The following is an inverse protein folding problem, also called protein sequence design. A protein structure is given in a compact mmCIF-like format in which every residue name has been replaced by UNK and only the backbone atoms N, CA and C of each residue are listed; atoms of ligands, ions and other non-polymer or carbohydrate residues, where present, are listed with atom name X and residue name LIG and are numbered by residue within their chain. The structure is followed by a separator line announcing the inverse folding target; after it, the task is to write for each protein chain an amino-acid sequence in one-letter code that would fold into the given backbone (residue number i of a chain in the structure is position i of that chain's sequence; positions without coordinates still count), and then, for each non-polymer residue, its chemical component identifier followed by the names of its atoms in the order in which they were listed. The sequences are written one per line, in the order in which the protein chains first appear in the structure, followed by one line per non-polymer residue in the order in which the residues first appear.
data_IF_617227168576
#
_entry.id   IF_617227168576
#
_cell.length_a   1.000
_cell.length_b   1.000
_cell.length_c   1.000
_cell.angle_alpha   90.00
_cell.angle_beta   90.00
_cell.angle_gamma   90.00
#
_symmetry.space_group_name_H-M   'P 1'
#
loop_
_entity.id
_entity.type
_entity.pdbx_description
1 polymer ?
#
# COMPACT_ATOMS: atom_id res chain seq x y z
N UNK A 1 2.23 28.51 -3.67
CA UNK A 1 2.75 27.34 -3.87
C UNK A 1 2.11 26.39 -3.25
N UNK A 2 1.44 25.31 -4.38
CA UNK A 2 0.87 24.12 -3.83
C UNK A 2 1.69 23.17 -3.08
N UNK A 3 1.53 22.46 -2.12
CA UNK A 3 1.85 21.48 -1.33
C UNK A 3 1.43 20.45 -2.40
N UNK A 4 2.39 19.48 -2.05
CA UNK A 4 1.70 17.92 -2.49
C UNK A 4 1.29 16.91 -1.08
N UNK A 5 0.07 16.96 -1.25
CA UNK A 5 -0.73 15.80 -0.58
C UNK A 5 -0.89 14.79 -1.60
N UNK A 6 -0.52 13.60 -0.32
CA UNK A 6 -0.95 12.51 -1.09
C UNK A 6 -2.08 11.44 -1.34
N UNK A 7 -3.13 12.53 -0.49
CA UNK A 7 -4.45 12.55 -0.01
C UNK A 7 -5.40 12.39 -1.76
N UNK A 8 -4.76 12.94 -2.50
CA UNK A 8 -4.92 13.76 -3.70
C UNK A 8 -5.17 12.10 -4.85
N UNK A 9 -4.24 11.28 -3.98
CA UNK A 9 -3.40 10.61 -4.93
C UNK A 9 -3.28 9.44 -4.84
N UNK A 10 -4.20 8.79 -3.28
CA UNK A 10 -3.88 7.67 -3.16
C UNK A 10 -4.45 6.50 -3.66
N UNK A 11 -3.94 5.59 -4.19
CA UNK A 11 -4.77 4.90 -4.68
C UNK A 11 -4.65 4.45 -5.93
N UNK A 12 -4.05 5.54 -6.44
CA UNK A 12 -3.87 5.50 -8.50
C UNK A 12 -2.93 4.46 -9.00
N UNK A 13 -2.88 4.70 -10.10
CA UNK A 13 -2.11 3.38 -10.44
C UNK A 13 -0.30 3.53 -10.49
N UNK A 14 0.34 5.05 -10.29
CA UNK A 14 1.54 4.89 -9.64
C UNK A 14 1.50 4.43 -8.32
N UNK A 15 0.87 4.40 -7.33
CA UNK A 15 0.55 3.96 -5.80
C UNK A 15 0.58 2.21 -6.44
N UNK A 16 -0.02 1.97 -7.20
CA UNK A 16 -0.36 0.16 -7.46
C UNK A 16 0.94 0.01 -7.85
N UNK A 17 1.37 0.33 -8.86
CA UNK A 17 2.97 -0.16 -9.68
C UNK A 17 4.07 0.31 -7.83
N UNK A 18 4.26 1.13 -7.60
CA UNK A 18 4.76 0.98 -6.16
C UNK A 18 4.99 0.62 -5.62
N UNK A 19 3.68 0.22 -4.86
CA UNK A 19 3.44 -0.78 -3.71
C UNK A 19 3.60 -2.22 -4.17
N UNK A 20 3.38 -2.14 -4.99
CA UNK A 20 3.25 -3.65 -5.63
C UNK A 20 5.18 -4.35 -5.94
N UNK A 21 5.58 -2.65 -6.06
CA UNK A 21 7.31 -3.58 -5.97
C UNK A 21 7.71 -3.43 -4.73
N UNK A 22 7.36 -2.66 -3.91
CA UNK A 22 7.94 -2.60 -2.63
C UNK A 22 7.07 -3.91 -1.99
N UNK A 23 5.94 -4.66 -1.93
CA UNK A 23 5.52 -5.58 -1.97
C UNK A 23 6.79 -6.97 -2.36
N UNK A 24 6.71 -6.75 -4.21
CA UNK A 24 7.96 -8.09 -4.46
C UNK A 24 9.52 -8.16 -3.32
N UNK A 25 9.81 -6.35 -3.36
CA UNK A 25 11.10 -6.22 -2.38
C UNK A 25 11.30 -7.02 -1.40
N UNK A 26 10.01 -6.68 -0.36
CA UNK A 26 9.89 -7.20 0.99
C UNK A 26 9.89 -8.38 0.86
N UNK A 27 9.13 -9.06 -0.21
CA UNK A 27 9.47 -10.48 -0.12
C UNK A 27 10.68 -11.43 -0.54
N UNK A 28 11.60 -10.80 -1.03
CA UNK A 28 13.05 -10.86 -1.71
C UNK A 28 13.17 -10.95 -0.36
N UNK A 29 13.79 -10.33 0.55
CA UNK A 29 14.58 -10.14 1.64
C UNK A 29 14.22 -11.22 2.55
N UNK A 30 12.67 -11.32 2.62
CA UNK A 30 11.85 -12.39 3.74
C UNK A 30 12.50 -13.74 3.44
N UNK A 31 12.86 -13.88 2.13
CA UNK A 31 13.10 -15.36 1.70
C UNK A 31 14.87 -15.90 2.35
N UNK A 32 15.41 -14.52 3.36
CA UNK A 32 16.88 -15.09 3.84
C UNK A 32 16.29 -15.29 5.38
N UNK A 33 16.83 -15.68 6.51
CA UNK A 33 16.89 -15.88 7.90
C UNK A 33 17.23 -14.25 8.22
N UNK A 34 18.24 -13.65 7.79
CA UNK A 34 19.03 -12.22 7.83
C UNK A 34 17.88 -11.33 8.30
N UNK A 35 17.90 -10.38 9.26
CA UNK A 35 17.13 -9.26 9.30
C UNK A 35 17.25 -8.21 8.50
N UNK A 36 16.00 -7.69 8.58
CA UNK A 36 16.24 -6.46 7.22
C UNK A 36 15.92 -5.14 8.36
N UNK A 37 16.21 -4.06 7.81
CA UNK A 37 15.73 -2.55 8.46
C UNK A 37 15.23 -1.86 7.53
N UNK A 38 13.71 -1.36 7.40
CA UNK A 38 12.94 -0.29 6.68
C UNK A 38 13.02 0.73 7.48
N UNK A 39 13.52 1.99 6.41
CA UNK A 39 13.49 3.06 7.01
C UNK A 39 12.61 3.88 6.01
N UNK A 40 11.56 4.52 6.19
CA UNK A 40 10.75 5.16 5.38
C UNK A 40 10.76 6.59 5.80
N UNK A 41 11.61 7.89 4.90
CA UNK A 41 11.91 8.77 5.12
C UNK A 41 10.98 9.72 4.79
N UNK A 42 9.34 9.24 4.18
CA UNK A 42 8.48 10.20 3.93
C UNK A 42 7.26 8.96 4.15
N UNK A 43 7.07 8.68 4.97
CA UNK A 43 6.13 7.96 5.51
C UNK A 43 5.03 8.38 5.45
N UNK A 44 4.55 9.49 5.56
CA UNK A 44 2.57 10.29 5.24
C UNK A 44 2.44 9.23 6.53
N UNK A 45 0.43 9.09 5.85
CA UNK A 45 -0.50 9.10 6.95
C UNK A 45 -0.09 7.13 6.97
N UNK A 46 -0.64 6.58 8.00
CA UNK A 46 -0.74 5.03 7.53
C UNK A 46 -1.82 4.25 6.85
N UNK A 47 -2.96 4.80 6.49
CA UNK A 47 -3.66 4.86 5.83
C UNK A 47 -4.64 6.60 5.05
N UNK A 48 -5.13 5.90 3.59
CA UNK A 48 -5.78 7.23 2.95
C UNK A 48 -7.47 6.85 2.67
N UNK A 49 -8.21 7.74 3.59
CA UNK A 49 -9.80 7.34 2.96
C UNK A 49 -9.71 7.34 1.31
N UNK A 50 -10.58 6.75 0.70
CA UNK A 50 -10.69 6.67 -0.57
C UNK A 50 -11.84 7.60 -0.41
N UNK A 51 -12.49 7.98 -1.59
CA UNK A 51 -13.83 8.88 -1.41
C UNK A 51 -13.73 9.46 -0.37
N UNK A 52 -12.90 10.47 0.09
CA UNK A 52 -12.94 11.38 1.21
C UNK A 52 -12.72 12.36 -0.13
N UNK A 53 -13.37 13.66 0.81
CA UNK A 53 -13.51 14.94 -0.14
C UNK A 53 -11.78 15.29 -0.55
N UNK A 54 -10.89 14.61 0.08
CA UNK A 54 -9.33 15.05 -0.47
C UNK A 54 -9.23 14.00 -1.71
N UNK A 55 -9.64 12.69 -1.77
CA UNK A 55 -9.45 11.46 -2.21
C UNK A 55 -10.57 11.47 -3.58
N UNK A 56 -11.66 11.92 -2.95
CA UNK A 56 -13.00 11.81 -3.98
C UNK A 56 -12.85 12.84 -5.29
N UNK A 57 -11.83 14.15 -4.83
CA UNK A 57 -11.98 15.23 -5.96
C UNK A 57 -11.38 15.13 -7.27
N UNK A 58 -10.43 14.47 -7.26
CA UNK A 58 -9.68 13.81 -8.59
C UNK A 58 -9.78 12.44 -8.87
N UNK A 59 -10.48 11.75 -7.92
CA UNK A 59 -10.79 9.60 -8.08
C UNK A 59 -9.96 9.28 -8.95
N UNK A 60 -8.60 9.68 -8.36
CA UNK A 60 -7.69 8.87 -9.27
C UNK A 60 -7.69 7.76 -8.88
N UNK A 61 -8.00 7.00 -7.64
CA UNK A 61 -7.93 5.31 -7.15
C UNK A 61 -9.05 4.69 -8.06
N UNK A 62 -9.94 5.21 -8.79
CA UNK A 62 -10.66 4.45 -10.27
C UNK A 62 -10.15 3.94 -11.00
N UNK A 63 -8.71 4.80 -11.54
CA UNK A 63 -7.87 4.03 -12.60
C UNK A 63 -6.77 3.53 -12.21
N UNK A 64 -6.95 3.05 -10.41
CA UNK A 64 -5.54 2.50 -9.47
C UNK A 64 -6.58 0.85 -8.94
N UNK A 65 -6.08 1.18 -7.82
CA UNK A 65 -6.64 0.56 -6.93
C UNK A 65 -8.25 -0.62 -7.50
N UNK A 66 -9.31 0.43 -7.77
CA UNK A 66 -10.34 0.07 -7.72
C UNK A 66 -10.69 -0.81 -9.13
N UNK A 67 -9.94 -0.71 -10.16
CA UNK A 67 -9.73 -1.91 -10.93
C UNK A 67 -9.22 -2.87 -10.69
N UNK A 68 -8.03 -3.78 -9.42
CA UNK A 68 -7.94 -4.49 -9.39
C UNK A 68 -8.66 -5.26 -8.05
N UNK A 69 -9.42 -4.19 -7.18
CA UNK A 69 -10.61 -4.71 -6.10
C UNK A 69 -11.18 -6.02 -6.11
N UNK A 70 -12.05 -6.12 -7.34
CA UNK A 70 -12.34 -7.08 -8.13
C UNK A 70 -12.69 -7.88 -8.76
N UNK A 71 -10.67 -8.08 -9.22
CA UNK A 71 -10.34 -9.28 -9.80
C UNK A 71 -10.55 -10.47 -9.07
N UNK A 72 -11.06 -11.36 -9.53
CA UNK A 72 -10.86 -12.92 -9.54
C UNK A 72 -9.58 -13.13 -9.22
N UNK A 73 -9.44 -14.31 -9.95
CA UNK A 73 -7.77 -15.04 -10.06
C UNK A 73 -6.71 -14.46 -10.62
N UNK A 74 -5.61 -14.32 -9.90
CA UNK A 74 -4.29 -12.93 -10.22
C UNK A 74 -3.47 -14.01 -10.10
N UNK A 75 -2.02 -13.21 -10.88
CA UNK A 75 -0.84 -14.16 -10.45
C UNK A 75 -0.77 -13.82 -8.94
N UNK A 76 0.61 -14.77 -8.27
CA UNK A 76 0.98 -14.59 -6.62
C UNK A 76 1.19 -13.59 -6.56
N UNK A 77 2.07 -12.77 -7.50
CA UNK A 77 2.49 -11.52 -6.68
C UNK A 77 2.08 -10.30 -6.83
N UNK A 78 0.92 -10.16 -7.74
CA UNK A 78 -0.10 -9.02 -7.38
C UNK A 78 -1.37 -9.88 -6.25
N UNK A 79 -1.32 -10.88 -5.98
CA UNK A 79 -2.32 -11.76 -4.93
C UNK A 79 -1.97 -11.17 -3.45
N UNK A 80 -0.68 -10.86 -3.30
CA UNK A 80 0.33 -10.72 -1.67
C UNK A 80 -0.20 -9.44 -2.08
N UNK A 81 0.47 -8.40 -2.81
CA UNK A 81 -0.35 -7.07 -2.65
C UNK A 81 -1.77 -6.84 -2.19
N UNK A 82 -2.68 -7.18 -2.98
CA UNK A 82 -4.12 -7.23 -3.16
C UNK A 82 -4.96 -7.45 -1.83
N UNK A 83 -4.04 -8.50 -0.77
CA UNK A 83 -4.04 -9.16 0.43
C UNK A 83 -3.85 -7.94 1.74
N UNK A 84 -2.47 -7.52 1.07
CA UNK A 84 -2.14 -7.10 2.13
C UNK A 84 -3.06 -5.14 2.01
N UNK A 85 -3.92 -4.68 0.68
CA UNK A 85 -5.00 -3.63 0.93
C UNK A 85 -5.94 -4.26 1.47
N UNK A 86 -6.36 -5.70 1.37
CA UNK A 86 -7.76 -5.90 2.25
C UNK A 86 -7.59 -5.91 3.48
N UNK A 87 -6.24 -6.32 4.25
CA UNK A 87 -5.78 -6.13 5.30
C UNK A 87 -6.64 -4.99 6.12
N UNK A 88 -6.15 -3.69 5.50
CA UNK A 88 -6.79 -2.83 5.77
C UNK A 88 -8.30 -2.32 5.14
N UNK A 89 -8.90 -3.48 4.79
CA UNK A 89 -10.17 -2.97 4.17
C UNK A 89 -11.14 -4.30 4.71
N UNK A 90 -11.00 -4.20 6.22
CA UNK A 90 -11.42 -5.36 6.88
C UNK A 90 -13.22 -5.76 6.60
N UNK A 91 -13.67 -4.86 6.75
CA UNK A 91 -14.75 -4.74 5.71
C UNK A 91 -15.14 -5.87 3.99
N UNK A 92 -16.10 -5.84 3.37
CA UNK A 92 -16.04 -6.09 1.91
C UNK A 92 -15.54 -5.09 1.20
N UNK A 93 -15.79 -3.95 1.33
CA UNK A 93 -15.77 -2.50 0.57
C UNK A 93 -14.67 -1.49 0.52
N UNK A 94 -13.81 -1.77 -0.87
CA UNK A 94 -13.00 -0.65 -1.06
C UNK A 94 -12.73 0.63 -0.04
N UNK A 95 -12.27 0.89 1.26
CA UNK A 95 -12.40 2.20 1.42
C UNK A 95 -11.21 2.91 1.95
N UNK A 96 -10.58 2.55 2.32
CA UNK A 96 -8.79 2.52 2.30
C UNK A 96 -7.87 2.01 1.45
N UNK A 97 -7.06 2.97 1.20
CA UNK A 97 -5.83 2.31 1.17
C UNK A 97 -4.62 2.41 1.36
N UNK A 98 -3.86 1.73 2.33
CA UNK A 98 -2.53 1.64 2.78
C UNK A 98 -1.22 1.92 2.46
N UNK A 99 -0.70 3.34 3.01
CA UNK A 99 0.16 3.95 2.89
C UNK A 99 1.40 2.63 3.33
N UNK A 100 2.82 2.98 2.64
CA UNK A 100 3.99 2.65 2.82
C UNK A 100 4.16 1.46 4.13
N UNK A 101 4.05 2.35 5.15
CA UNK A 101 4.03 1.48 6.59
C UNK A 101 3.34 0.38 6.81
N UNK A 102 2.14 0.82 6.28
CA UNK A 102 1.20 -0.43 6.40
C UNK A 102 1.27 -1.69 5.56
N UNK A 103 1.84 -0.89 4.31
CA UNK A 103 2.18 -2.00 3.42
C UNK A 103 3.24 -3.01 3.95
N UNK A 104 4.44 -2.77 4.63
CA UNK A 104 5.70 -3.52 4.89
C UNK A 104 5.15 -3.75 6.44
N UNK A 105 4.51 -3.42 7.41
CA UNK A 105 4.04 -3.77 8.30
C UNK A 105 3.84 -5.58 8.48
N UNK A 106 2.89 -6.40 7.71
CA UNK A 106 2.37 -7.48 7.69
C UNK A 106 3.74 -8.45 7.48
N UNK A 107 4.28 -7.94 6.65
CA UNK A 107 5.49 -8.93 6.44
C UNK A 107 7.08 -8.77 7.61
N UNK A 108 6.77 -8.15 8.31
CA UNK A 108 7.77 -7.77 9.67
C UNK A 108 7.61 -9.34 10.53
N UNK A 109 9.49 -9.76 10.31
CA UNK A 109 9.27 -10.34 11.80
C UNK A 109 9.93 -10.04 12.82
N UNK A 110 10.16 -10.79 13.32
CA UNK A 110 10.40 -10.48 14.68
C UNK A 110 11.77 -9.64 14.93
N UNK A 111 12.79 -10.16 14.38
CA UNK A 111 14.21 -9.59 13.96
C UNK A 111 14.17 -8.55 12.99
N UNK A 112 12.98 -8.34 12.49
CA UNK A 112 13.47 -7.30 11.69
C UNK A 112 12.55 -6.09 12.38
N UNK A 113 13.03 -4.58 11.42
CA UNK A 113 13.35 -3.23 12.95
C UNK A 113 12.20 -2.45 11.40
N UNK A 114 11.68 -1.64 11.58
CA UNK A 114 10.99 -0.53 10.93
C UNK A 114 11.19 1.05 11.32
N UNK A 115 11.60 1.60 11.01
CA UNK A 115 11.22 3.08 11.50
C UNK A 115 10.98 4.26 10.29
N UNK A 116 10.09 5.08 11.11
CA UNK A 116 9.12 5.96 10.41
C UNK A 116 9.37 7.65 10.54
N UNK A 117 9.55 8.40 9.14
CA UNK A 117 10.13 9.61 9.67
C UNK A 117 8.63 10.37 9.15
#
# INVERSE_FOLDING_TARGET
MLSYRHGFHAGNHADVFKHLLLCLLVRALLAKDKPFFFLDTHAGAGRYRLGSEMAGKNREFESGIQKLWNLGEVPESLGTYLDVVRITNPGRDLRWYPGSPRIVRPFLREQDRMVLC
#
